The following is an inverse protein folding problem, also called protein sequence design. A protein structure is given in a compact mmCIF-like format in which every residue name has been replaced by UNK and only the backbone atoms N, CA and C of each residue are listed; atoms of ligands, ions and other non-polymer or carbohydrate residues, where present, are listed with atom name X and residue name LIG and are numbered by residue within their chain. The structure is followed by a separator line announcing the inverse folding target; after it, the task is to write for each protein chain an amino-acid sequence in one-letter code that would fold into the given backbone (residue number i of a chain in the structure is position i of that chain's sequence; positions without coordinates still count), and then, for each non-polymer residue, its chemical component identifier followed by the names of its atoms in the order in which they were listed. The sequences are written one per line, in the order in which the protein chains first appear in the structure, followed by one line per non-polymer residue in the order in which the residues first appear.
data_IF_965844140431
#
_entry.id   IF_965844140431
#
_cell.length_a   1.000
_cell.length_b   1.000
_cell.length_c   1.000
_cell.angle_alpha   90.00
_cell.angle_beta   90.00
_cell.angle_gamma   90.00
#
_symmetry.space_group_name_H-M   'P 1'
#
loop_
_entity.id
_entity.type
_entity.pdbx_description
1 polymer ?
#
# COMPACT_ATOMS: atom_id res chain seq x y z
N UNK A 1 -43.31 -98.49 106.36
CA UNK A 1 -41.35 -98.69 106.31
C UNK A 1 -41.20 -97.13 106.20
N UNK A 2 -39.93 -96.66 106.08
CA UNK A 2 -39.78 -95.30 105.73
C UNK A 2 -38.22 -94.48 106.14
N UNK A 3 -38.78 -93.77 106.79
CA UNK A 3 -37.47 -92.79 107.45
C UNK A 3 -35.65 -93.31 107.71
N UNK A 4 -35.77 -94.37 108.36
CA UNK A 4 -34.19 -94.74 108.65
C UNK A 4 -33.32 -95.20 107.77
N UNK A 5 -33.84 -95.49 105.63
CA UNK A 5 -33.33 -95.81 104.79
C UNK A 5 -32.65 -94.05 104.33
N UNK A 6 -33.47 -93.06 104.46
CA UNK A 6 -32.85 -91.77 103.59
C UNK A 6 -32.28 -91.07 104.26
N UNK A 7 -32.26 -91.41 106.13
CA UNK A 7 -31.41 -91.40 107.13
C UNK A 7 -29.83 -91.38 106.93
N UNK A 8 -30.00 -92.77 106.57
CA UNK A 8 -28.81 -93.33 105.92
C UNK A 8 -27.80 -93.11 104.97
N UNK A 9 -28.73 -92.45 103.81
CA UNK A 9 -28.53 -91.88 102.34
C UNK A 9 -27.70 -90.12 102.50
N UNK A 10 -28.48 -89.66 103.77
CA UNK A 10 -27.70 -88.20 104.01
C UNK A 10 -26.51 -88.29 105.19
N UNK A 11 -26.53 -89.30 105.58
CA UNK A 11 -25.59 -89.56 106.19
C UNK A 11 -24.10 -89.89 105.48
N UNK A 12 -24.34 -90.90 104.71
CA UNK A 12 -22.91 -91.49 103.53
C UNK A 12 -22.98 -90.07 102.57
N UNK A 13 -23.96 -89.01 102.35
CA UNK A 13 -23.59 -87.87 101.86
C UNK A 13 -22.92 -86.74 102.23
N UNK A 14 -23.18 -86.65 103.89
CA UNK A 14 -22.36 -85.82 104.61
C UNK A 14 -21.05 -86.58 105.08
N UNK A 15 -20.93 -87.69 104.84
CA UNK A 15 -19.63 -88.27 104.87
C UNK A 15 -18.22 -87.66 103.66
N UNK A 16 -19.59 -87.94 102.25
CA UNK A 16 -18.68 -87.69 101.31
C UNK A 16 -18.28 -86.44 101.12
N UNK A 17 -19.10 -85.27 101.93
CA UNK A 17 -18.91 -84.15 101.67
C UNK A 17 -17.75 -83.54 102.43
N UNK A 18 -17.73 -83.68 103.84
CA UNK A 18 -16.72 -83.76 104.64
C UNK A 18 -15.64 -84.46 104.75
N UNK A 19 -15.46 -85.85 103.78
CA UNK A 19 -13.63 -85.89 103.50
C UNK A 19 -13.38 -85.36 102.47
N UNK A 20 -14.41 -85.27 101.15
CA UNK A 20 -13.42 -84.17 100.18
C UNK A 20 -13.44 -83.02 100.69
N UNK A 21 -14.10 -82.24 101.50
CA UNK A 21 -13.56 -80.57 102.28
C UNK A 21 -12.49 -80.94 103.02
N UNK A 22 -11.90 -82.05 103.58
CA UNK A 22 -10.89 -82.08 104.85
C UNK A 22 -9.60 -82.44 103.58
N UNK A 23 -9.85 -83.25 102.18
CA UNK A 23 -8.91 -83.15 101.34
C UNK A 23 -8.79 -82.17 100.40
N UNK A 24 -9.88 -81.34 100.30
CA UNK A 24 -9.30 -79.95 99.96
C UNK A 24 -8.59 -79.04 100.75
N UNK A 25 -9.04 -79.29 102.10
CA UNK A 25 -7.82 -78.45 102.89
C UNK A 25 -6.50 -78.58 102.95
N UNK A 26 -6.65 -80.11 102.69
CA UNK A 26 -4.99 -80.46 103.10
C UNK A 26 -4.33 -79.96 101.73
N UNK A 27 -4.68 -80.07 100.73
CA UNK A 27 -4.36 -80.08 99.61
C UNK A 27 -4.16 -78.40 98.89
N UNK A 28 -4.99 -77.58 99.61
CA UNK A 28 -5.08 -75.94 100.09
C UNK A 28 -4.33 -75.37 100.37
N UNK A 29 -3.85 -76.02 101.65
CA UNK A 29 -2.85 -75.72 102.85
C UNK A 29 -1.18 -76.11 102.70
N UNK A 30 -1.08 -77.25 101.41
CA UNK A 30 0.14 -76.90 100.56
C UNK A 30 0.39 -75.63 99.85
N UNK A 31 -0.72 -75.16 99.01
CA UNK A 31 -0.63 -74.09 98.27
C UNK A 31 -0.94 -72.81 98.75
N UNK A 32 -0.91 -73.04 100.31
CA UNK A 32 -0.61 -71.79 101.40
C UNK A 32 0.23 -71.76 102.56
N UNK A 33 1.55 -72.55 101.91
CA UNK A 33 2.55 -72.83 102.60
C UNK A 33 3.71 -72.22 102.43
N UNK A 34 3.98 -71.11 103.18
CA UNK A 34 5.04 -70.02 103.32
C UNK A 34 6.19 -70.56 101.99
N UNK A 35 6.56 -71.48 102.04
CA UNK A 35 7.91 -72.00 101.22
C UNK A 35 7.09 -71.40 99.57
N UNK A 36 5.75 -72.23 99.27
CA UNK A 36 5.27 -71.99 98.08
C UNK A 36 4.91 -70.58 97.84
N UNK A 37 4.46 -69.96 98.28
CA UNK A 37 3.81 -68.26 98.28
C UNK A 37 5.44 -67.35 97.92
N UNK A 38 6.83 -67.98 98.95
CA UNK A 38 8.06 -67.46 98.68
C UNK A 38 8.42 -67.64 97.20
N UNK A 39 8.16 -69.44 96.80
CA UNK A 39 8.62 -69.38 95.78
C UNK A 39 7.99 -68.69 94.57
N UNK A 40 6.84 -68.58 94.32
CA UNK A 40 6.04 -68.13 93.84
C UNK A 40 6.33 -66.79 93.68
N UNK A 41 6.17 -65.83 95.01
CA UNK A 41 6.79 -64.42 95.14
C UNK A 41 8.46 -64.22 93.77
N UNK A 42 9.83 -65.23 94.16
CA UNK A 42 10.68 -64.97 93.59
C UNK A 42 10.76 -65.12 92.00
N UNK A 43 9.72 -65.65 91.46
CA UNK A 43 9.27 -66.61 89.86
C UNK A 43 8.69 -65.16 89.54
N UNK A 44 7.56 -64.99 90.06
CA UNK A 44 6.81 -63.34 89.75
C UNK A 44 8.02 -62.07 89.83
N UNK A 45 9.08 -61.65 90.81
CA UNK A 45 9.85 -60.96 90.79
C UNK A 45 11.08 -60.88 89.32
N UNK A 46 11.64 -62.50 89.09
CA UNK A 46 12.72 -63.07 88.02
C UNK A 46 11.44 -62.50 86.89
N UNK A 47 10.36 -62.45 86.67
CA UNK A 47 9.47 -62.34 85.17
C UNK A 47 9.28 -60.76 85.05
N UNK A 48 9.02 -60.33 86.44
CA UNK A 48 9.53 -59.11 86.25
C UNK A 48 10.57 -58.33 85.72
N UNK A 49 11.30 -58.98 86.89
CA UNK A 49 13.05 -58.30 85.87
C UNK A 49 12.81 -58.68 84.42
N UNK A 50 12.54 -59.49 83.75
CA UNK A 50 12.73 -59.89 82.83
C UNK A 50 11.71 -59.01 81.98
N UNK A 51 10.37 -58.68 81.84
CA UNK A 51 9.76 -57.97 81.43
C UNK A 51 10.41 -56.41 81.87
N UNK A 52 10.89 -55.76 82.69
CA UNK A 52 11.20 -54.65 83.06
C UNK A 52 12.87 -54.54 81.79
N UNK A 53 13.51 -55.21 81.56
CA UNK A 53 14.53 -55.16 80.59
C UNK A 53 14.18 -55.39 79.43
N UNK A 54 13.49 -56.29 78.69
CA UNK A 54 13.04 -56.48 77.30
C UNK A 54 12.43 -55.15 77.10
N UNK A 55 11.71 -54.33 78.18
CA UNK A 55 11.43 -52.96 77.84
C UNK A 55 12.29 -52.19 78.09
N UNK A 56 13.13 -52.09 78.49
CA UNK A 56 14.45 -51.05 78.38
C UNK A 56 14.77 -51.66 76.99
N UNK A 57 15.17 -52.73 76.80
CA UNK A 57 15.78 -53.15 75.38
C UNK A 57 15.39 -52.48 74.46
N UNK A 58 13.70 -52.42 74.64
CA UNK A 58 13.09 -51.78 73.42
C UNK A 58 12.78 -50.53 73.72
N UNK A 59 13.00 -49.73 74.72
CA UNK A 59 12.94 -48.49 74.59
C UNK A 59 14.02 -47.81 74.59
N UNK A 60 15.14 -48.30 74.54
CA UNK A 60 16.36 -47.95 74.05
C UNK A 60 16.37 -47.56 72.27
N UNK A 61 15.47 -48.66 72.02
CA UNK A 61 15.83 -48.63 70.37
C UNK A 61 14.28 -47.80 69.63
N UNK A 62 13.56 -47.50 70.62
CA UNK A 62 12.89 -46.62 70.38
C UNK A 62 13.00 -45.23 70.50
N UNK A 63 14.17 -44.76 71.28
CA UNK A 63 15.07 -43.79 71.36
C UNK A 63 15.79 -43.72 70.36
N UNK A 64 16.38 -44.56 69.60
CA UNK A 64 17.41 -44.31 68.85
C UNK A 64 16.69 -44.57 67.05
N UNK A 65 15.53 -44.87 67.33
CA UNK A 65 15.03 -44.75 66.12
C UNK A 65 14.09 -43.11 65.85
N UNK A 66 14.25 -42.53 67.30
CA UNK A 66 13.34 -41.19 67.67
C UNK A 66 14.18 -40.39 67.12
N UNK A 67 15.71 -40.73 67.68
CA UNK A 67 16.70 -39.86 67.32
C UNK A 67 16.57 -39.44 65.70
N UNK A 68 17.00 -41.03 65.47
CA UNK A 68 17.05 -40.88 63.58
C UNK A 68 15.88 -39.98 62.66
N UNK A 69 14.39 -40.89 63.34
CA UNK A 69 13.46 -40.04 63.02
C UNK A 69 13.54 -38.24 63.05
N UNK A 70 13.70 -38.02 64.24
CA UNK A 70 14.04 -36.05 63.85
C UNK A 70 15.33 -35.71 63.33
N UNK A 71 16.37 -36.23 63.00
CA UNK A 71 17.26 -35.84 62.31
C UNK A 71 17.05 -35.99 60.60
N UNK A 72 16.11 -36.69 60.30
CA UNK A 72 15.75 -37.13 58.85
C UNK A 72 15.01 -35.93 59.12
N UNK A 73 13.94 -35.47 59.80
CA UNK A 73 12.81 -34.57 59.48
C UNK A 73 13.23 -32.97 59.45
N UNK A 74 14.69 -32.98 60.17
CA UNK A 74 15.14 -32.14 60.42
C UNK A 74 16.17 -31.20 58.64
N UNK A 75 16.58 -32.61 58.03
CA UNK A 75 17.07 -32.30 57.13
C UNK A 75 15.97 -31.60 56.53
N UNK A 76 14.32 -32.81 56.18
CA UNK A 76 13.58 -32.47 55.43
C UNK A 76 13.03 -30.85 55.41
N UNK A 77 13.07 -30.63 56.74
CA UNK A 77 12.63 -28.82 57.03
C UNK A 77 13.64 -28.05 55.99
N UNK A 78 14.89 -28.42 56.46
CA UNK A 78 15.86 -27.29 55.97
C UNK A 78 15.97 -27.37 54.10
N UNK A 79 16.03 -28.44 53.50
CA UNK A 79 15.70 -28.45 52.07
C UNK A 79 14.15 -28.29 51.30
N UNK A 80 13.05 -28.06 52.32
CA UNK A 80 12.24 -27.44 52.45
C UNK A 80 11.93 -25.61 52.43
N UNK A 81 13.23 -25.62 53.36
CA UNK A 81 13.30 -24.10 53.66
C UNK A 81 14.27 -23.33 52.04
N UNK A 82 15.23 -24.26 51.94
CA UNK A 82 15.84 -23.91 50.88
C UNK A 82 15.41 -23.70 48.94
N UNK A 83 13.89 -25.07 49.10
CA UNK A 83 13.44 -24.97 48.04
C UNK A 83 12.58 -23.47 48.02
N UNK A 84 11.83 -23.22 49.10
CA UNK A 84 11.35 -21.94 49.47
C UNK A 84 11.89 -20.64 49.07
N UNK A 85 13.08 -20.70 49.41
CA UNK A 85 13.73 -19.39 49.21
C UNK A 85 14.16 -19.55 47.98
N UNK A 86 14.50 -20.93 47.54
CA UNK A 86 14.82 -20.72 45.85
C UNK A 86 13.50 -20.52 44.67
N UNK A 87 12.26 -20.66 45.53
CA UNK A 87 11.03 -19.97 44.67
C UNK A 87 11.02 -18.70 44.87
N UNK A 88 11.18 -18.37 46.15
CA UNK A 88 11.12 -16.64 46.20
C UNK A 88 11.80 -15.61 45.25
N UNK A 89 13.32 -16.39 45.66
CA UNK A 89 14.16 -15.76 44.31
C UNK A 89 13.96 -15.70 42.95
N UNK A 90 13.51 -16.83 42.84
CA UNK A 90 13.37 -17.01 40.88
C UNK A 90 11.77 -15.78 40.82
N UNK A 91 11.23 -15.98 41.94
CA UNK A 91 9.96 -15.44 41.68
C UNK A 91 10.29 -13.87 41.72
N UNK A 92 11.19 -13.63 42.71
CA UNK A 92 11.68 -11.75 42.71
C UNK A 92 12.11 -11.88 41.38
N UNK A 93 13.17 -12.68 41.08
CA UNK A 93 13.60 -12.18 39.67
C UNK A 93 12.65 -12.18 38.17
N UNK A 94 11.60 -13.04 38.55
CA UNK A 94 10.57 -12.67 37.05
C UNK A 94 10.16 -11.68 37.36
N UNK A 95 9.94 -10.98 38.49
CA UNK A 95 9.18 -9.52 38.76
C UNK A 95 9.50 -8.84 38.72
N UNK A 96 10.98 -8.72 38.56
CA UNK A 96 11.82 -7.32 38.68
C UNK A 96 12.16 -7.88 36.96
N UNK A 97 11.98 -8.73 35.98
CA UNK A 97 12.72 -8.67 34.55
C UNK A 97 11.06 -8.35 34.27
N UNK A 98 9.66 -8.68 34.37
CA UNK A 98 8.24 -8.36 34.11
C UNK A 98 8.15 -6.50 34.30
N UNK A 99 8.94 -5.71 35.57
CA UNK A 99 9.10 -4.36 35.61
C UNK A 99 9.49 -3.58 35.02
N UNK A 100 10.94 -4.12 34.53
CA UNK A 100 11.66 -3.30 33.76
C UNK A 100 11.44 -3.50 32.08
N UNK A 101 10.52 -5.09 31.97
CA UNK A 101 10.27 -4.91 30.52
C UNK A 101 8.47 -3.97 30.53
N UNK A 102 7.86 -4.07 31.33
CA UNK A 102 6.72 -2.87 31.47
C UNK A 102 7.29 -1.80 31.07
N UNK A 103 8.58 -1.03 32.08
CA UNK A 103 9.05 0.09 31.72
C UNK A 103 9.12 0.44 30.45
N UNK A 104 10.45 -0.55 29.67
CA UNK A 104 10.80 -0.21 28.35
C UNK A 104 9.72 -0.20 27.27
N UNK A 105 8.25 -0.82 27.38
CA UNK A 105 6.98 -1.00 26.18
C UNK A 105 6.28 0.37 26.98
N UNK A 106 6.12 1.13 27.99
CA UNK A 106 5.71 2.18 28.49
C UNK A 106 6.58 3.35 27.41
N UNK A 107 7.77 2.84 27.55
CA UNK A 107 8.82 4.48 26.95
C UNK A 107 8.84 4.17 25.72
N UNK A 108 8.64 3.00 25.13
CA UNK A 108 8.25 3.14 23.27
C UNK A 108 7.08 3.53 23.20
N UNK A 109 6.07 3.36 23.90
CA UNK A 109 4.57 3.98 23.51
C UNK A 109 4.46 5.13 23.78
N UNK A 110 4.87 5.69 24.72
CA UNK A 110 5.51 7.12 24.50
C UNK A 110 6.01 7.86 23.78
N UNK A 111 7.40 7.16 22.94
CA UNK A 111 7.93 7.79 21.68
C UNK A 111 7.46 7.27 20.42
N UNK A 112 6.51 6.48 20.77
CA UNK A 112 5.53 6.35 19.31
C UNK A 112 4.71 6.79 19.09
N UNK A 113 3.98 8.03 20.74
CA UNK A 113 2.83 8.59 20.65
C UNK A 113 3.33 9.68 20.40
N UNK A 114 4.33 10.04 21.02
CA UNK A 114 4.64 11.68 20.92
C UNK A 114 5.57 11.76 18.89
N UNK A 115 5.87 11.10 18.63
CA UNK A 115 6.12 11.02 17.18
C UNK A 115 4.89 11.10 16.22
N UNK A 116 3.52 10.64 16.95
CA UNK A 116 2.41 10.96 16.25
C UNK A 116 1.83 12.17 16.24
N UNK A 117 1.98 12.47 17.88
CA UNK A 117 1.46 13.79 18.30
C UNK A 117 2.46 15.15 17.03
N UNK A 118 4.32 14.56 17.27
CA UNK A 118 4.62 15.46 17.10
C UNK A 118 4.20 15.77 14.93
N UNK A 119 3.79 14.10 14.29
CA UNK A 119 3.27 14.40 13.06
C UNK A 119 2.18 14.92 12.45
N UNK A 120 1.26 14.76 13.85
CA UNK A 120 -0.19 15.20 13.78
C UNK A 120 -0.43 16.91 13.91
N UNK A 121 0.84 17.53 14.45
CA UNK A 121 1.02 18.84 14.68
C UNK A 121 1.34 19.63 13.43
N UNK A 122 2.65 19.01 12.68
CA UNK A 122 2.93 19.20 11.42
C UNK A 122 2.45 19.43 10.22
N UNK A 123 0.97 18.19 10.40
CA UNK A 123 -0.17 17.82 9.58
C UNK A 123 -0.78 19.19 9.21
N UNK A 124 -1.30 19.56 11.30
CA UNK A 124 -2.21 20.64 11.02
C UNK A 124 -1.36 21.81 11.20
N UNK A 125 0.09 21.99 10.83
CA UNK A 125 0.59 23.62 11.11
C UNK A 125 0.47 23.49 9.22
N UNK A 126 0.66 22.81 8.62
CA UNK A 126 0.39 22.50 6.98
C UNK A 126 -1.06 22.98 6.54
N UNK A 127 -1.89 22.35 7.02
CA UNK A 127 -3.02 22.82 6.94
C UNK A 127 -3.65 24.27 6.99
N UNK A 128 -3.28 24.34 8.62
CA UNK A 128 -3.63 25.67 8.55
C UNK A 128 -2.98 27.25 7.73
N UNK A 129 -1.95 26.26 6.97
CA UNK A 129 -1.10 27.50 6.29
C UNK A 129 -1.59 26.78 4.69
N UNK A 130 -1.90 25.97 4.37
CA UNK A 130 -3.15 26.39 3.23
C UNK A 130 -4.34 26.74 3.24
N UNK A 131 -5.17 26.41 4.12
CA UNK A 131 -5.87 27.21 4.11
C UNK A 131 -5.92 28.14 4.54
N UNK A 132 -4.47 29.39 4.68
CA UNK A 132 -4.53 30.87 4.38
C UNK A 132 -3.80 31.01 3.20
N UNK A 133 -3.22 30.49 2.07
CA UNK A 133 -3.20 29.79 0.97
C UNK A 133 -4.22 30.14 -0.13
N UNK A 134 -4.93 29.73 0.66
CA UNK A 134 -6.36 29.44 -0.29
C UNK A 134 -7.38 30.17 -0.20
N UNK A 135 -7.53 31.04 1.25
CA UNK A 135 -8.30 32.42 1.45
C UNK A 135 -7.60 33.53 1.00
N UNK A 136 -6.12 33.49 0.83
CA UNK A 136 -5.79 34.40 0.14
C UNK A 136 -4.85 35.29 0.95
N UNK A 137 -4.86 35.10 2.17
CA UNK A 137 -3.57 35.52 2.81
C UNK A 137 -2.07 35.41 2.76
N UNK A 138 -1.70 34.59 2.52
CA UNK A 138 -0.56 34.59 2.14
C UNK A 138 -0.32 33.81 0.01
N UNK A 139 0.63 35.21 -0.06
CA UNK A 139 0.64 34.94 -1.39
C UNK A 139 1.35 34.08 -1.84
N UNK A 140 2.79 33.42 -1.46
CA UNK A 140 3.47 31.81 -1.39
C UNK A 140 2.58 30.66 -0.88
N UNK A 141 2.21 29.48 -1.82
CA UNK A 141 2.25 28.43 -1.49
C UNK A 141 3.04 27.60 -0.18
N UNK A 142 2.59 26.49 -0.07
CA UNK A 142 3.44 25.71 1.36
C UNK A 142 4.73 25.23 0.68
N UNK A 143 6.15 25.17 1.61
CA UNK A 143 6.87 24.71 0.76
C UNK A 143 7.03 23.40 0.31
N UNK A 144 6.19 22.41 0.75
CA UNK A 144 5.88 21.07 1.01
C UNK A 144 4.96 20.61 -0.54
N UNK A 145 4.10 21.58 -0.64
CA UNK A 145 3.14 21.49 -2.15
C UNK A 145 4.37 22.11 -3.35
N UNK A 146 5.72 22.05 -2.93
CA UNK A 146 6.62 22.75 -3.95
C UNK A 146 7.46 21.66 -4.09
N UNK A 147 7.30 20.54 -3.72
CA UNK A 147 7.86 19.77 -4.03
C UNK A 147 7.79 18.81 -5.29
N UNK A 148 8.53 18.56 -6.15
CA UNK A 148 8.80 17.51 -7.43
C UNK A 148 9.00 16.12 -7.36
N UNK A 149 8.17 15.47 -7.70
CA UNK A 149 8.40 13.60 -7.43
C UNK A 149 8.80 13.58 -9.05
N UNK A 150 10.13 13.43 -8.65
CA UNK A 150 10.76 12.22 -9.55
C UNK A 150 10.85 11.19 -9.97
N UNK A 151 10.91 10.17 -11.08
CA UNK A 151 10.76 9.10 -11.29
C UNK A 151 12.28 8.07 -11.31
N UNK A 152 13.44 9.08 -11.86
CA UNK A 152 14.54 8.71 -11.76
C UNK A 152 15.57 9.95 -12.21
N UNK A 153 16.16 10.61 -11.02
CA UNK A 153 16.86 11.53 -11.11
C UNK A 153 17.96 11.69 -12.17
N UNK A 154 18.80 10.84 -11.88
CA UNK A 154 19.71 10.55 -12.64
C UNK A 154 19.65 9.97 -14.36
N UNK A 155 18.47 10.21 -14.98
CA UNK A 155 18.24 9.77 -16.67
C UNK A 155 17.88 11.40 -17.27
N UNK A 156 18.02 11.35 -18.40
CA UNK A 156 17.24 12.44 -19.32
C UNK A 156 15.62 12.08 -19.47
N UNK A 157 15.31 13.26 -18.92
CA UNK A 157 13.76 13.87 -19.10
C UNK A 157 13.08 13.17 -20.14
N UNK A 158 11.92 12.62 -20.20
CA UNK A 158 11.17 11.90 -20.76
C UNK A 158 10.53 12.94 -22.49
N UNK A 159 10.98 13.20 -22.88
CA UNK A 159 10.34 13.90 -24.36
C UNK A 159 8.87 13.63 -24.90
N UNK A 160 7.89 13.08 -24.26
CA UNK A 160 6.96 12.71 -24.17
C UNK A 160 6.26 13.13 -22.82
N UNK A 161 6.72 12.52 -21.82
CA UNK A 161 5.87 12.87 -20.20
C UNK A 161 6.05 15.04 -20.09
N UNK A 162 7.31 15.24 -20.77
CA UNK A 162 7.46 16.83 -20.73
C UNK A 162 6.77 17.99 -21.66
N UNK A 163 6.08 16.73 -23.12
CA UNK A 163 5.47 17.72 -23.38
C UNK A 163 3.81 17.53 -23.11
N UNK A 164 3.16 16.45 -22.85
CA UNK A 164 1.76 15.96 -22.37
C UNK A 164 1.65 15.73 -20.92
N UNK A 165 2.76 15.53 -20.29
CA UNK A 165 2.69 14.97 -18.85
C UNK A 165 2.12 13.32 -18.66
N UNK A 166 1.97 12.68 -19.57
CA UNK A 166 1.81 11.89 -19.79
C UNK A 166 2.84 10.35 -20.79
N UNK A 167 3.21 9.45 -20.55
CA UNK A 167 4.00 8.51 -20.86
C UNK A 167 3.25 6.90 -20.83
N UNK A 168 3.49 6.60 -21.95
CA UNK A 168 3.06 5.32 -22.04
C UNK A 168 3.58 4.14 -21.24
N UNK A 169 4.63 4.26 -20.59
CA UNK A 169 5.32 3.23 -19.55
C UNK A 169 5.19 3.54 -18.27
N UNK A 170 4.40 4.53 -18.16
CA UNK A 170 4.34 5.36 -16.64
C UNK A 170 5.42 5.78 -16.08
N UNK A 171 5.87 5.29 -14.56
CA UNK A 171 6.88 5.34 -13.46
C UNK A 171 7.67 4.30 -13.96
N UNK A 172 7.39 3.45 -14.89
CA UNK A 172 8.65 2.20 -15.11
C UNK A 172 9.29 2.71 -16.33
N UNK A 173 8.73 4.01 -16.93
CA UNK A 173 9.47 4.39 -18.26
C UNK A 173 11.14 4.33 -18.19
N UNK A 174 11.92 4.39 -18.74
CA UNK A 174 13.74 4.38 -18.53
C UNK A 174 14.00 6.00 -18.11
N UNK A 175 13.68 6.78 -19.06
CA UNK A 175 13.85 8.59 -19.04
C UNK A 175 12.57 9.32 -17.50
N UNK A 176 13.41 10.05 -16.89
CA UNK A 176 12.82 10.74 -15.87
C UNK A 176 11.12 11.36 -16.03
N UNK A 177 10.53 10.97 -15.08
CA UNK A 177 9.18 11.38 -15.32
C UNK A 177 9.21 12.85 -14.00
N UNK A 178 9.17 14.40 -14.56
CA UNK A 178 8.98 14.99 -13.19
C UNK A 178 7.63 15.54 -13.43
N UNK A 179 7.03 15.12 -12.33
CA UNK A 179 5.72 15.47 -11.53
C UNK A 179 5.77 16.56 -10.54
N UNK A 180 5.05 17.55 -10.62
CA UNK A 180 5.07 19.02 -10.34
C UNK A 180 4.30 18.62 -9.07
N UNK A 181 4.57 19.00 -7.67
CA UNK A 181 3.62 19.32 -6.61
C UNK A 181 2.73 20.11 -6.70
N UNK A 182 2.48 21.12 -7.08
CA UNK A 182 1.68 22.26 -7.66
C UNK A 182 1.81 22.53 -9.14
N UNK A 183 0.59 22.92 -9.64
CA UNK A 183 0.71 23.15 -10.73
C UNK A 183 -0.86 24.18 -11.27
N UNK A 184 -0.75 25.40 -12.04
CA UNK A 184 -2.15 26.17 -12.93
C UNK A 184 -3.14 24.95 -13.41
N UNK A 185 -2.20 23.74 -14.39
CA UNK A 185 -3.11 22.64 -14.78
C UNK A 185 -2.80 21.38 -14.42
N UNK A 186 -4.12 21.40 -13.99
CA UNK A 186 -4.55 19.59 -13.77
C UNK A 186 -4.60 18.61 -14.79
N UNK A 187 -4.41 17.53 -14.28
CA UNK A 187 -5.15 16.68 -15.21
C UNK A 187 -6.13 15.53 -14.16
N UNK A 188 -6.94 15.32 -15.21
CA UNK A 188 -8.40 13.94 -14.60
C UNK A 188 -8.18 12.84 -15.83
N UNK A 189 -7.05 11.89 -15.24
CA UNK A 189 -6.92 11.03 -15.80
C UNK A 189 -7.99 10.00 -16.48
N UNK A 190 -7.74 9.11 -17.41
CA UNK A 190 -8.95 8.94 -17.95
C UNK A 190 -10.52 9.32 -17.42
N UNK A 191 -10.65 10.49 -17.37
CA UNK A 191 -12.27 10.94 -16.94
C UNK A 191 -12.89 10.72 -17.63
N UNK A 192 -13.09 11.36 -19.23
CA UNK A 192 -14.00 10.95 -20.16
C UNK A 192 -13.94 10.06 -20.75
N UNK A 193 -15.24 8.82 -20.69
CA UNK A 193 -15.09 7.66 -21.13
C UNK A 193 -16.27 7.94 -22.26
N UNK A 194 -15.98 7.17 -23.05
CA UNK A 194 -17.28 6.95 -24.16
C UNK A 194 -16.99 5.96 -24.70
N UNK A 195 -18.32 4.73 -25.46
CA UNK A 195 -17.98 3.25 -25.73
C UNK A 195 -17.17 3.58 -26.98
N UNK A 196 -17.19 4.20 -28.05
CA UNK A 196 -16.07 4.35 -29.46
C UNK A 196 -14.45 4.66 -28.59
N UNK A 197 -14.40 5.29 -27.25
CA UNK A 197 -12.90 5.39 -27.04
C UNK A 197 -12.99 3.76 -26.50
N UNK A 198 -13.46 2.93 -25.80
CA UNK A 198 -13.40 1.65 -25.27
C UNK A 198 -12.21 0.44 -25.75
N UNK A 199 -12.84 0.67 -27.37
CA UNK A 199 -12.63 -0.65 -28.07
C UNK A 199 -10.81 -0.86 -28.43
N UNK A 200 -10.31 -0.85 -27.50
CA UNK A 200 -8.89 -1.28 -27.45
C UNK A 200 -8.26 -2.45 -27.43
N UNK A 201 -9.26 -3.40 -26.66
CA UNK A 201 -8.95 -4.86 -26.53
C UNK A 201 -10.13 -5.62 -27.20
N UNK A 202 -10.93 -4.89 -27.96
CA UNK A 202 -11.97 -5.70 -28.95
C UNK A 202 -11.71 -6.91 -29.65
N UNK A 203 -12.21 -8.28 -29.56
CA UNK A 203 -11.35 -9.28 -30.06
C UNK A 203 -11.89 -9.07 -31.92
N UNK A 204 -11.21 -10.11 -32.66
CA UNK A 204 -11.94 -10.21 -34.19
C UNK A 204 -12.97 -10.43 -34.32
N UNK A 205 -14.00 -10.69 -34.01
CA UNK A 205 -15.29 -11.57 -33.85
C UNK A 205 -16.53 -10.13 -33.43
N UNK A 206 -15.86 -9.19 -33.16
CA UNK A 206 -17.13 -8.13 -33.07
C UNK A 206 -16.81 -7.04 -33.15
N UNK A 207 -16.79 -7.08 -34.41
CA UNK A 207 -16.85 -5.72 -35.81
C UNK A 207 -18.06 -5.05 -35.78
N UNK A 208 -19.17 -5.14 -35.42
CA UNK A 208 -20.48 -4.38 -35.71
C UNK A 208 -20.72 -3.48 -34.61
N UNK A 209 -20.14 -3.38 -33.22
CA UNK A 209 -20.11 -2.26 -32.54
C UNK A 209 -19.37 -1.50 -32.55
N UNK A 210 -18.53 -1.46 -33.34
CA UNK A 210 -17.80 -0.46 -33.97
C UNK A 210 -18.40 0.30 -35.37
N UNK A 211 -19.24 -0.04 -35.86
CA UNK A 211 -20.61 0.63 -37.30
C UNK A 211 -21.53 1.28 -36.66
N UNK A 212 -22.09 0.74 -35.26
CA UNK A 212 -22.84 1.68 -34.62
C UNK A 212 -23.25 3.09 -34.42
N UNK A 213 -21.86 3.45 -33.67
CA UNK A 213 -21.61 5.06 -33.13
C UNK A 213 -21.13 5.65 -33.85
N UNK A 214 -22.36 6.68 -34.41
CA UNK A 214 -21.55 7.75 -35.47
C UNK A 214 -20.57 8.71 -34.67
N UNK A 215 -19.83 9.09 -35.07
CA UNK A 215 -18.76 9.92 -34.68
C UNK A 215 -19.45 11.11 -34.30
N UNK A 216 -20.90 12.02 -34.46
CA UNK A 216 -21.53 12.55 -34.41
C UNK A 216 -22.35 12.52 -33.05
N UNK A 217 -22.44 11.29 -32.57
CA UNK A 217 -23.16 10.60 -31.09
C UNK A 217 -22.19 10.79 -29.88
N UNK A 218 -20.74 10.42 -30.33
CA UNK A 218 -19.83 10.38 -29.44
C UNK A 218 -19.37 12.04 -29.36
N UNK A 219 -19.84 12.97 -30.19
CA UNK A 219 -19.98 14.30 -30.13
C UNK A 219 -20.94 14.92 -29.29
N UNK A 220 -22.26 14.11 -29.43
CA UNK A 220 -23.24 14.92 -28.31
C UNK A 220 -22.96 14.50 -27.00
N UNK A 221 -22.55 13.32 -26.83
CA UNK A 221 -22.39 13.13 -25.14
C UNK A 221 -20.92 13.72 -24.78
N UNK A 222 -19.97 13.79 -25.75
CA UNK A 222 -19.04 14.61 -25.19
C UNK A 222 -19.03 16.60 -25.10
N UNK A 223 -20.45 16.85 -25.46
CA UNK A 223 -20.46 18.33 -25.30
C UNK A 223 -21.51 18.25 -23.70
N UNK A 224 -22.48 17.50 -23.18
CA UNK A 224 -23.25 17.03 -22.16
C UNK A 224 -22.18 16.64 -21.14
N UNK A 225 -21.25 16.17 -21.36
CA UNK A 225 -19.62 15.99 -20.49
C UNK A 225 -19.47 17.32 -20.44
N UNK A 226 -18.83 17.82 -21.35
CA UNK A 226 -18.16 19.49 -21.25
C UNK A 226 -19.29 20.03 -20.52
N UNK A 227 -20.08 20.47 -21.01
CA UNK A 227 -20.72 21.51 -19.55
C UNK A 227 -21.31 20.74 -18.38
N UNK A 228 -21.46 20.08 -18.37
CA UNK A 228 -21.69 19.41 -16.68
C UNK A 228 -20.18 19.01 -15.86
N UNK A 229 -19.30 19.01 -16.22
CA UNK A 229 -17.63 18.84 -15.92
C UNK A 229 -17.36 20.56 -15.81
N UNK A 230 -17.60 21.32 -16.93
CA UNK A 230 -17.02 22.98 -16.88
C UNK A 230 -17.73 23.64 -15.50
N UNK A 231 -19.17 23.17 -15.05
CA UNK A 231 -20.06 24.05 -14.09
C UNK A 231 -19.38 23.47 -13.46
N UNK A 232 -18.53 22.53 -12.84
CA UNK A 232 -18.21 21.80 -11.46
C UNK A 232 -16.95 22.51 -11.16
N UNK A 233 -15.71 22.89 -12.64
CA UNK A 233 -14.46 23.06 -12.46
C UNK A 233 -14.42 25.10 -12.44
N UNK A 234 -15.44 25.69 -13.12
CA UNK A 234 -15.92 27.26 -12.98
C UNK A 234 -15.80 27.55 -11.63
N UNK A 235 -16.49 27.01 -10.64
CA UNK A 235 -17.15 27.39 -9.39
C UNK A 235 -15.38 27.63 -8.53
N UNK A 236 -14.28 26.83 -8.58
CA UNK A 236 -13.39 27.35 -8.21
C UNK A 236 -12.52 28.53 -8.56
N UNK A 237 -12.75 29.27 -9.62
CA UNK A 237 -12.22 29.85 -10.52
C UNK A 237 -12.26 30.21 -12.03
N UNK A 238 -11.43 31.13 -12.80
CA UNK A 238 -11.62 31.24 -14.13
C UNK A 238 -10.74 30.17 -14.35
N UNK A 239 -10.83 29.03 -15.67
CA UNK A 239 -10.38 28.53 -16.50
C UNK A 239 -10.02 29.60 -17.60
N UNK A 240 -8.58 29.17 -18.03
CA UNK A 240 -8.04 29.81 -19.46
C UNK A 240 -8.01 28.37 -20.15
N UNK A 241 -7.49 27.38 -20.02
CA UNK A 241 -7.58 26.16 -21.19
C UNK A 241 -9.19 24.79 -20.18
N UNK A 242 -9.31 24.36 -21.11
CA UNK A 242 -9.91 23.05 -21.27
C UNK A 242 -9.98 22.21 -22.40
N UNK A 243 -9.51 20.94 -22.14
CA UNK A 243 -9.06 20.17 -23.37
C UNK A 243 -8.90 18.88 -23.02
N UNK A 244 -9.82 17.93 -23.58
CA UNK A 244 -10.67 16.57 -23.67
C UNK A 244 -9.94 15.70 -24.21
N UNK A 245 -9.21 14.74 -24.38
CA UNK A 245 -8.74 13.86 -25.29
C UNK A 245 -9.44 12.42 -26.27
N UNK A 246 -9.84 12.50 -26.95
CA UNK A 246 -10.26 11.90 -28.04
C UNK A 246 -8.74 11.06 -28.61
N UNK A 247 -8.10 10.09 -27.52
CA UNK A 247 -6.40 9.14 -28.10
C UNK A 247 -7.38 7.97 -27.58
N UNK A 248 -6.97 6.79 -28.35
CA UNK A 248 -7.15 5.13 -28.25
C UNK A 248 -6.56 5.33 -27.15
N UNK A 249 -4.88 5.44 -27.03
CA UNK A 249 -3.84 4.88 -26.38
C UNK A 249 -4.18 5.10 -24.57
N UNK A 250 -4.02 3.94 -24.36
CA UNK A 250 -4.88 3.72 -22.88
C UNK A 250 -4.02 4.91 -21.94
N UNK A 251 -2.34 5.51 -22.36
CA UNK A 251 -2.05 6.67 -21.39
C UNK A 251 -2.49 7.92 -21.60
N UNK A 252 -3.19 8.03 -22.63
CA UNK A 252 -4.13 9.30 -23.27
C UNK A 252 -5.47 9.41 -23.31
N UNK A 253 -6.36 8.36 -23.34
CA UNK A 253 -7.74 7.91 -23.48
C UNK A 253 -8.22 8.91 -22.59
N UNK A 254 -9.51 9.57 -22.94
CA UNK A 254 -10.39 10.25 -21.52
C UNK A 254 -9.53 11.25 -20.90
N UNK A 255 -8.44 11.32 -21.24
CA UNK A 255 -7.37 12.45 -20.14
C UNK A 255 -7.81 13.80 -20.68
N UNK A 256 -8.32 14.20 -19.20
CA UNK A 256 -9.31 16.07 -19.04
C UNK A 256 -7.90 16.66 -18.38
N UNK A 257 -7.68 17.99 -19.59
CA UNK A 257 -6.66 18.93 -19.15
C UNK A 257 -7.20 20.04 -18.26
N UNK A 258 -7.36 20.63 -16.74
CA UNK A 258 -7.63 22.14 -16.61
C UNK A 258 -6.75 22.99 -16.35
N UNK A 259 -6.79 23.98 -17.29
CA UNK A 259 -6.09 24.86 -16.99
C UNK A 259 -6.39 26.28 -15.93
N UNK A 260 -6.16 26.93 -14.80
CA UNK A 260 -6.84 27.80 -14.32
C UNK A 260 -5.79 28.89 -14.33
N UNK A 261 -6.48 30.18 -14.43
CA UNK A 261 -5.61 31.72 -14.17
C UNK A 261 -4.39 31.74 -13.60
N UNK A 262 -5.45 31.34 -12.12
CA UNK A 262 -4.38 31.01 -10.71
C UNK A 262 -4.20 30.20 -10.28
N UNK A 263 -2.95 30.19 -9.55
CA UNK A 263 -2.48 28.37 -8.71
C UNK A 263 -3.41 28.47 -7.54
N UNK A 264 -3.80 29.31 -6.82
CA UNK A 264 -5.04 29.10 -5.79
C UNK A 264 -5.99 28.32 -5.90
N UNK A 265 -6.95 29.06 -7.33
CA UNK A 265 -8.03 28.16 -7.76
C UNK A 265 -7.73 26.25 -7.63
N UNK A 266 -6.48 25.98 -8.60
CA UNK A 266 -6.00 24.99 -8.88
C UNK A 266 -6.26 24.00 -7.69
N UNK A 267 -5.53 24.75 -6.92
CA UNK A 267 -5.18 23.42 -5.03
C UNK A 267 -6.28 23.55 -4.60
N UNK A 268 -7.34 24.67 -4.84
CA UNK A 268 -9.00 24.76 -4.29
C UNK A 268 -9.51 23.22 -5.16
N UNK A 269 -9.61 23.20 -6.66
CA UNK A 269 -10.20 22.80 -7.05
C UNK A 269 -9.86 21.11 -6.80
N UNK A 270 -8.22 21.11 -6.87
CA UNK A 270 -7.67 19.57 -6.64
C UNK A 270 -8.13 18.76 -5.06
N UNK A 271 -8.07 20.29 -4.07
CA UNK A 271 -8.38 19.80 -2.86
C UNK A 271 -10.13 19.25 -2.82
N UNK A 272 -11.15 19.96 -3.56
CA UNK A 272 -12.49 19.45 -3.56
C UNK A 272 -12.55 18.58 -4.51
N UNK A 273 -12.20 18.25 -5.71
CA UNK A 273 -12.53 16.93 -6.80
C UNK A 273 -11.67 15.94 -6.82
N UNK A 274 -10.29 15.88 -6.33
CA UNK A 274 -9.77 14.83 -6.11
C UNK A 274 -10.34 13.65 -5.42
N UNK A 275 -10.75 12.26 -5.72
CA UNK A 275 -11.31 11.37 -4.73
C UNK A 275 -13.00 11.80 -4.70
N UNK A 276 -13.50 12.51 -5.60
CA UNK A 276 -15.03 12.62 -5.69
C UNK A 276 -15.21 12.00 -6.66
N UNK A 277 -16.92 11.12 -6.72
CA UNK A 277 -16.92 10.38 -7.41
C UNK A 277 -17.92 10.91 -8.91
N UNK A 278 -17.49 10.62 -10.23
CA UNK A 278 -18.37 10.89 -11.52
C UNK A 278 -18.49 9.57 -12.25
N UNK A 279 -19.82 9.36 -12.41
CA UNK A 279 -19.99 8.18 -13.59
C UNK A 279 -19.87 6.99 -13.32
N UNK A 280 -19.92 6.34 -11.88
CA UNK A 280 -19.80 5.17 -11.17
C UNK A 280 -17.79 5.15 -10.81
N UNK A 281 -17.03 6.12 -10.69
CA UNK A 281 -15.84 5.81 -10.76
C UNK A 281 -15.33 6.75 -9.88
N UNK A 282 -13.97 7.00 -9.21
CA UNK A 282 -13.15 8.19 -8.63
C UNK A 282 -12.33 9.27 -9.50
N UNK A 283 -12.50 10.21 -9.49
CA UNK A 283 -11.39 11.36 -10.33
C UNK A 283 -10.30 11.42 -9.38
N UNK A 284 -9.17 10.66 -10.14
CA UNK A 284 -8.34 10.85 -10.26
C UNK A 284 -7.54 12.23 -10.72
N UNK A 285 -7.22 13.23 -9.80
CA UNK A 285 -7.00 14.38 -9.99
C UNK A 285 -4.82 14.33 -9.70
N UNK A 286 -4.35 14.72 -11.15
CA UNK A 286 -3.03 15.22 -10.55
C UNK A 286 -2.75 16.71 -10.90
N UNK A 287 -0.87 17.17 -10.56
CA UNK A 287 -0.98 18.31 -11.13
C UNK A 287 0.03 18.20 -12.05
N UNK A 288 0.06 18.90 -13.48
CA UNK A 288 1.19 18.87 -14.71
C UNK A 288 1.70 19.66 -14.61
N UNK A 289 2.73 20.07 -16.12
CA UNK A 289 3.51 21.00 -17.05
C UNK A 289 3.48 20.75 -18.32
N UNK A 290 2.75 21.70 -18.89
CA UNK A 290 2.79 21.86 -20.29
C UNK A 290 3.25 23.04 -20.90
N UNK A 291 4.66 22.97 -21.04
CA UNK A 291 5.24 24.46 -21.64
C UNK A 291 4.30 24.97 -22.75
N UNK A 292 3.98 24.36 -23.53
CA UNK A 292 3.18 24.77 -24.52
C UNK A 292 2.05 23.75 -24.95
N UNK A 293 0.74 23.77 -25.38
CA UNK A 293 -0.19 23.63 -25.70
C UNK A 293 0.03 23.20 -27.41
N UNK A 294 0.88 24.01 -27.79
CA UNK A 294 0.97 23.62 -29.25
C UNK A 294 1.97 22.45 -29.64
N UNK A 295 2.58 22.53 -28.66
CA UNK A 295 3.55 21.00 -28.69
C UNK A 295 3.46 19.75 -28.01
N UNK A 296 2.23 19.95 -27.32
CA UNK A 296 1.13 18.98 -26.59
C UNK A 296 0.53 18.58 -27.65
N UNK A 297 -0.46 18.93 -28.80
CA UNK A 297 -1.52 18.67 -29.32
C UNK A 297 -0.92 18.63 -30.33
N UNK A 298 -1.58 17.35 -31.30
CA UNK A 298 -0.97 16.82 -32.49
C UNK A 298 -2.28 17.58 -33.58
N UNK A 299 -1.29 18.23 -34.00
CA UNK A 299 -1.95 19.72 -34.99
C UNK A 299 -2.49 19.07 -36.45
N UNK A 300 -1.95 17.69 -36.21
CA UNK A 300 -2.81 17.14 -37.63
C UNK A 300 -3.91 16.41 -37.66
N UNK A 301 -4.18 16.37 -36.00
CA UNK A 301 -5.48 15.59 -35.73
C UNK A 301 -6.56 16.52 -36.09
N UNK A 302 -6.50 17.33 -35.90
CA UNK A 302 -7.79 18.58 -36.43
C UNK A 302 -8.13 18.84 -38.06
N UNK A 303 -7.67 17.81 -38.53
CA UNK A 303 -7.77 17.63 -40.19
C UNK A 303 -7.86 15.99 -40.32
N UNK A 304 -8.18 15.10 -39.52
CA UNK A 304 -8.62 13.43 -39.10
C UNK A 304 -7.86 13.29 -40.21
N UNK A 305 -6.58 13.54 -40.15
CA UNK A 305 -5.48 13.08 -40.74
C UNK A 305 -4.15 13.20 -40.09
N UNK A 306 -3.78 12.30 -38.92
CA UNK A 306 -2.83 11.99 -37.92
C UNK A 306 -1.97 10.63 -38.72
N UNK A 307 -1.01 10.56 -39.52
CA UNK A 307 -0.47 9.40 -39.65
C UNK A 307 0.07 8.29 -38.78
N UNK A 308 -0.03 8.81 -37.92
CA UNK A 308 -0.29 7.39 -36.56
C UNK A 308 -1.49 6.97 -36.26
N UNK A 309 -2.74 7.53 -36.64
CA UNK A 309 -3.99 7.14 -36.26
C UNK A 309 -4.31 6.87 -34.81
N UNK A 310 -4.84 5.31 -34.40
CA UNK A 310 -5.05 5.24 -33.16
C UNK A 310 -3.48 5.24 -31.84
N UNK A 311 -2.54 5.09 -32.42
CA UNK A 311 -1.29 5.16 -31.69
C UNK A 311 -0.51 6.17 -31.64
N UNK A 312 -1.22 7.11 -31.36
CA UNK A 312 -0.92 8.59 -31.26
C UNK A 312 -0.45 9.13 -29.63
N UNK A 313 1.02 9.22 -29.47
CA UNK A 313 1.30 9.57 -28.31
C UNK A 313 1.21 11.06 -27.94
N UNK A 314 0.50 11.91 -28.56
CA UNK A 314 0.52 13.34 -28.68
C UNK A 314 -1.45 13.48 -28.11
N UNK A 315 -1.75 14.63 -27.86
CA UNK A 315 -2.96 14.80 -27.89
C UNK A 315 -3.55 15.18 -28.81
N UNK A 316 -5.20 14.76 -29.04
CA UNK A 316 -5.70 14.50 -29.92
C UNK A 316 -7.33 14.88 -29.10
N UNK A 317 -7.16 16.03 -29.23
CA UNK A 317 -8.02 16.98 -28.68
C UNK A 317 -9.50 17.06 -29.17
N UNK A 318 -10.41 16.73 -28.39
CA UNK A 318 -12.02 17.42 -28.83
C UNK A 318 -11.99 18.43 -29.67
N UNK A 319 -12.96 18.99 -30.23
CA UNK A 319 -13.20 20.56 -30.39
C UNK A 319 -14.27 20.82 -29.15
N UNK A 320 -13.69 21.86 -28.40
CA UNK A 320 -14.57 22.23 -27.61
C UNK A 320 -16.08 23.18 -28.11
N UNK A 321 -16.89 23.14 -27.47
CA UNK A 321 -18.24 23.99 -27.99
C UNK A 321 -17.91 25.49 -27.82
N UNK A 322 -19.18 25.68 -29.10
CA UNK A 322 -18.64 27.00 -29.05
C UNK A 322 -17.06 27.93 -29.62
N UNK A 323 -16.15 26.80 -29.65
CA UNK A 323 -15.13 27.04 -29.76
C UNK A 323 -14.12 27.71 -28.45
N UNK A 324 -15.02 27.68 -27.41
CA UNK A 324 -15.00 28.20 -25.66
C UNK A 324 -13.33 27.68 -25.46
N UNK A 325 -12.65 28.12 -25.28
CA UNK A 325 -10.89 27.85 -24.73
C UNK A 325 -10.10 27.47 -25.87
N UNK A 326 -10.32 28.03 -27.31
CA UNK A 326 -9.46 27.69 -28.18
C UNK A 326 -8.70 28.72 -29.22
N UNK A 327 -8.70 30.09 -28.64
CA UNK A 327 -8.42 31.02 -28.62
C UNK A 327 -6.66 31.29 -29.49
N UNK A 328 -5.75 30.00 -29.29
CA UNK A 328 -4.27 30.21 -30.10
C UNK A 328 -4.06 29.05 -30.93
N UNK A 329 -5.67 28.52 -31.21
CA UNK A 329 -5.26 27.95 -32.84
C UNK A 329 -5.76 28.58 -33.91
N UNK A 330 -4.71 29.02 -34.68
CA UNK A 330 -4.71 29.17 -35.62
C UNK A 330 -5.55 28.57 -37.13
N UNK A 331 -6.97 28.45 -37.06
CA UNK A 331 -8.23 27.55 -37.79
C UNK A 331 -9.33 28.57 -37.70
N UNK A 332 -8.63 29.95 -38.48
CA UNK A 332 -9.95 30.29 -38.60
C UNK A 332 -11.07 29.81 -40.12
N UNK A 333 -12.49 29.50 -39.62
CA UNK A 333 -13.29 28.69 -40.57
C UNK A 333 -13.82 29.75 -41.84
N UNK A 334 -13.64 31.41 -41.97
CA UNK A 334 -14.05 31.61 -42.57
C UNK A 334 -12.56 31.72 -43.95
N UNK A 335 -12.09 31.49 -43.68
CA UNK A 335 -10.28 31.44 -44.05
C UNK A 335 -10.33 30.14 -45.25
N UNK A 336 -11.20 29.25 -44.50
CA UNK A 336 -11.68 27.51 -45.76
C UNK A 336 -12.10 27.78 -46.66
N UNK A 337 -13.20 28.58 -46.55
CA UNK A 337 -14.93 29.12 -47.79
C UNK A 337 -14.14 29.37 -48.98
N UNK A 338 -12.95 30.35 -48.92
CA UNK A 338 -12.40 31.05 -50.06
C UNK A 338 -11.26 30.15 -50.17
N UNK A 339 -11.05 29.11 -49.63
CA UNK A 339 -9.89 28.32 -50.49
C UNK A 339 -10.87 27.11 -51.05
N UNK A 340 -11.69 26.92 -50.42
CA UNK A 340 -12.66 25.79 -50.97
C UNK A 340 -13.11 26.59 -52.94
N UNK A 341 -13.43 27.36 -52.53
CA UNK A 341 -14.29 27.75 -53.96
C UNK A 341 -12.97 28.07 -54.76
N UNK A 342 -11.77 28.55 -54.33
CA UNK A 342 -10.53 28.43 -55.03
C UNK A 342 -10.10 27.13 -56.22
N UNK A 343 -10.11 26.05 -55.43
CA UNK A 343 -9.81 25.26 -55.78
C UNK A 343 -10.90 24.10 -56.47
N UNK A 344 -12.23 24.29 -56.75
CA UNK A 344 -13.19 23.45 -56.91
C UNK A 344 -13.20 23.77 -58.92
N UNK A 345 -11.81 24.20 -59.45
CA UNK A 345 -11.71 24.03 -61.57
C UNK A 345 -10.80 23.27 -61.56
N UNK A 346 -10.51 22.29 -61.28
CA UNK A 346 -9.22 21.38 -61.96
C UNK A 346 -10.07 19.69 -61.35
N UNK A 347 -11.03 19.81 -62.51
CA UNK A 347 -12.25 18.83 -62.62
C UNK A 347 -11.17 17.73 -63.37
N UNK A 348 -11.12 16.57 -62.92
CA UNK A 348 -10.15 15.27 -63.51
C UNK A 348 -10.72 14.70 -64.75
N UNK A 349 -9.78 14.88 -65.82
CA UNK A 349 -10.30 13.95 -66.90
C UNK A 349 -9.42 13.63 -67.82
N UNK A 350 -10.08 12.01 -67.72
CA UNK A 350 -9.11 11.06 -68.80
C UNK A 350 -9.23 11.03 -69.60
N UNK A 351 -8.05 11.40 -70.81
CA UNK A 351 -7.51 11.33 -71.76
C UNK A 351 -6.20 11.38 -72.22
N UNK A 352 -6.13 11.50 -73.59
CA UNK A 352 -4.26 11.37 -74.10
C UNK A 352 -4.43 12.91 -74.11
N UNK A 353 -2.39 12.70 -74.04
CA UNK A 353 -1.34 13.86 -74.67
C UNK A 353 -1.58 14.23 -76.08
N UNK A 354 -1.72 15.60 -75.73
CA UNK A 354 -1.08 16.30 -76.98
C UNK A 354 0.30 17.34 -76.74
N UNK A 355 1.06 17.68 -77.67
CA UNK A 355 2.40 18.08 -77.25
C UNK A 355 2.30 19.57 -77.61
N UNK A 356 3.29 20.70 -76.69
CA UNK A 356 2.79 21.89 -76.77
C UNK A 356 4.53 22.23 -77.18
N UNK A 357 4.95 22.93 -78.34
CA UNK A 357 5.69 24.03 -78.44
C UNK A 357 5.99 25.32 -77.40
N UNK A 358 7.11 26.02 -77.93
CA UNK A 358 7.22 27.49 -76.77
C UNK A 358 7.76 28.53 -77.58
N UNK A 359 6.47 29.30 -78.30
CA UNK A 359 6.87 30.25 -78.81
C UNK A 359 5.42 31.29 -77.95
N UNK A 360 5.80 33.04 -77.68
CA UNK A 360 7.17 33.72 -78.56
C UNK A 360 7.14 34.80 -77.16
N UNK A 361 8.41 35.54 -77.20
CA UNK A 361 8.28 36.81 -76.59
C UNK A 361 7.93 37.94 -77.44
N UNK A 362 6.31 39.14 -76.84
CA UNK A 362 6.88 39.70 -77.87
C UNK A 362 6.70 41.16 -76.74
N UNK A 363 7.57 42.25 -77.13
CA UNK A 363 7.98 43.29 -76.27
C UNK A 363 6.52 44.42 -77.11
N UNK A 364 6.13 45.43 -75.92
CA UNK A 364 5.78 47.14 -76.10
C UNK A 364 6.83 47.52 -75.29
N UNK A 365 7.44 48.67 -75.69
CA UNK A 365 7.84 50.42 -75.08
C UNK A 365 6.95 50.72 -75.78
N UNK A 366 6.33 52.20 -75.14
CA UNK A 366 7.46 52.98 -74.22
C UNK A 366 5.80 53.46 -73.35
N UNK A 367 5.87 54.71 -72.59
CA UNK A 367 6.95 55.86 -71.65
C UNK A 367 6.97 56.54 -70.71
N UNK A 368 7.95 57.28 -70.23
CA UNK A 368 8.22 58.81 -69.43
C UNK A 368 6.82 59.59 -69.29
N UNK A 369 6.65 60.33 -68.07
CA UNK A 369 7.40 60.72 -67.15
C UNK A 369 6.84 61.18 -65.78
N UNK A 370 7.94 61.95 -64.77
CA UNK A 370 7.65 63.14 -64.26
C UNK A 370 8.66 62.53 -62.85
N UNK A 371 9.53 63.85 -63.07
CA UNK A 371 10.70 64.19 -61.81
C UNK A 371 10.08 64.08 -60.21
N UNK A 372 10.36 63.85 -59.36
CA UNK A 372 11.89 64.39 -58.90
C UNK A 372 12.74 64.56 -57.35
N UNK A 373 13.94 64.82 -57.44
CA UNK A 373 14.57 64.81 -56.10
C UNK A 373 14.91 64.10 -54.95
N UNK A 374 15.87 63.42 -54.73
CA UNK A 374 16.74 63.26 -53.57
C UNK A 374 16.79 63.19 -52.51
N UNK A 375 17.53 62.45 -51.33
CA UNK A 375 19.31 62.58 -51.78
C UNK A 375 19.86 61.57 -50.59
N UNK A 376 20.82 60.67 -51.41
CA UNK A 376 22.33 60.17 -49.75
C UNK A 376 21.97 59.69 -48.54
N UNK A 377 22.90 58.80 -48.36
CA UNK A 377 24.18 58.55 -48.64
C UNK A 377 24.23 56.96 -48.15
N UNK A 378 25.11 56.29 -48.97
CA UNK A 378 26.84 55.78 -48.98
C UNK A 378 26.68 55.19 -46.97
N UNK A 379 27.58 53.77 -47.20
CA UNK A 379 28.86 54.02 -47.68
C UNK A 379 29.30 52.52 -47.37
N UNK A 380 29.53 51.32 -48.21
CA UNK A 380 30.37 50.68 -47.81
C UNK A 380 30.40 49.07 -47.48
N UNK A 381 31.21 47.76 -47.42
CA UNK A 381 31.86 47.24 -48.27
C UNK A 381 31.60 45.80 -48.45
N UNK A 382 31.73 44.78 -49.85
CA UNK A 382 32.86 44.61 -50.54
C UNK A 382 33.11 43.06 -49.87
N UNK A 383 33.79 42.48 -50.72
CA UNK A 383 34.09 40.78 -50.82
C UNK A 383 32.74 40.12 -51.28
N UNK A 384 32.44 39.10 -51.90
CA UNK A 384 33.55 39.13 -53.04
C UNK A 384 34.25 37.48 -52.66
N UNK A 385 34.12 36.30 -52.80
CA UNK A 385 35.24 35.13 -52.94
C UNK A 385 34.84 34.62 -53.60
N UNK A 386 34.92 34.05 -55.04
CA UNK A 386 34.46 32.78 -55.94
C UNK A 386 35.56 31.58 -55.63
N UNK A 387 35.20 30.17 -55.53
CA UNK A 387 36.21 29.35 -55.86
C UNK A 387 35.38 27.90 -55.91
N UNK A 388 36.24 26.83 -56.53
CA UNK A 388 35.81 25.62 -57.08
C UNK A 388 35.26 24.87 -56.29
N UNK A 389 34.23 23.83 -56.84
CA UNK A 389 33.91 23.06 -57.42
C UNK A 389 35.51 21.81 -57.58
N UNK A 390 34.35 20.19 -56.66
CA UNK A 390 35.27 19.15 -56.98
C UNK A 390 33.98 18.20 -57.27
N UNK A 391 34.13 17.07 -57.99
CA UNK A 391 33.49 15.74 -58.15
C UNK A 391 33.98 14.40 -57.56
N UNK A 392 33.04 14.06 -56.86
CA UNK A 392 33.67 12.39 -57.24
C UNK A 392 31.95 11.70 -57.16
N UNK A 393 31.11 11.47 -58.59
CA UNK A 393 30.16 10.27 -58.55
C UNK A 393 30.85 8.58 -58.63
N UNK A 394 30.49 7.95 -57.91
CA UNK A 394 31.11 6.58 -58.05
C UNK A 394 30.11 5.15 -57.34
N UNK A 395 29.04 5.17 -58.11
CA UNK A 395 29.21 3.61 -58.63
C UNK A 395 29.39 2.40 -57.31
N UNK A 396 27.95 1.61 -56.71
CA UNK A 396 27.91 0.30 -56.99
C UNK A 396 28.54 -0.66 -56.38
N UNK A 397 28.23 -1.31 -55.76
CA UNK A 397 28.22 -2.90 -55.75
C UNK A 397 27.10 -3.71 -55.14
N UNK A 398 26.62 -4.43 -55.56
CA UNK A 398 25.56 -5.82 -55.17
C UNK A 398 26.69 -6.87 -54.70
N UNK A 399 26.28 -7.40 -53.91
CA UNK A 399 26.35 -8.94 -53.59
C UNK A 399 25.65 -9.94 -52.80
N UNK A 400 25.25 -11.06 -52.86
CA UNK A 400 24.45 -11.90 -52.35
C UNK A 400 24.92 -12.87 -51.42
N UNK A 401 24.54 -13.81 -50.66
CA UNK A 401 25.06 -15.02 -49.99
C UNK A 401 23.71 -15.79 -49.54
N UNK A 402 23.41 -17.11 -49.30
CA UNK A 402 22.55 -18.04 -48.87
C UNK A 402 22.60 -18.43 -47.70
N UNK A 403 21.94 -18.80 -47.08
CA UNK A 403 21.98 -20.43 -46.32
C UNK A 403 22.65 -19.76 -44.70
N UNK A 404 21.70 -20.22 -43.68
CA UNK A 404 21.62 -21.61 -43.10
C UNK A 404 20.72 -21.89 -42.09
N UNK A 405 19.88 -22.78 -41.72
CA UNK A 405 18.94 -23.88 -41.04
C UNK A 405 19.75 -23.40 -39.95
N UNK A 406 18.30 -23.93 -38.84
CA UNK A 406 17.94 -25.05 -37.90
C UNK A 406 18.35 -24.99 -36.53
N UNK A 407 17.52 -25.49 -35.75
CA UNK A 407 17.54 -25.89 -34.50
C UNK A 407 16.71 -24.61 -33.56
N UNK A 408 15.89 -25.06 -32.10
CA UNK A 408 15.29 -26.24 -31.56
C UNK A 408 13.94 -26.29 -31.52
#
# INVERSE_FOLDING_TARGET
MGRHAEWRKLAKKQRRKRIRTLQATERDKFFSTEWYIKQQEIEEQLLLEQINKQNEEENAKWIEAEKIAIAQWKRLQEEKQRAIQLRAEQEAKMRLEWELEQERKKKEEERIKAAEEEQKRKHKMFMDHLDKFLSGDSVEPPPELKVVRETRPEAENCPFFTKTSCCRFGDQCSRNHQYPGISRVLLATNFYTHFGLSNADVSEYDTDIMLEYEDSETYKEYKEFFYDVLSEFEKFGRIVQFKVCNNYEKHLRGNTYVEFAELRCAVAAYRALHTRWYGGRQLSLQFCNITSWSNAICGLQLRRRCPKGRACNFLHVFRNPNNLYNHNQNYDPEREKERSSRSSVRSWRWSESPEREPLKRVSSRRDESSERRHRRTRYRDREDDDYDDDDDDRYYRRTSSRRSSHRR
#
